data_IF_084317251631
#
_entry.id   IF_084317251631
#
_cell.length_a   1.000
_cell.length_b   1.000
_cell.length_c   1.000
_cell.angle_alpha   90.00
_cell.angle_beta   90.00
_cell.angle_gamma   90.00
#
_symmetry.space_group_name_H-M   'P 1'
#
loop_
_entity.id
_entity.type
_entity.pdbx_description
1 polymer ?
#
# COMPACT_ATOMS: atom_id res chain seq x y z
N UNK A 1 29.07 -107.71 7.24
CA UNK A 1 30.81 -107.53 7.36
C UNK A 1 31.48 -106.30 6.57
N UNK A 2 32.10 -105.29 7.09
CA UNK A 2 33.74 -104.72 7.08
C UNK A 2 34.34 -105.46 5.86
N UNK A 3 34.42 -103.96 5.21
CA UNK A 3 36.29 -103.06 5.45
C UNK A 3 37.09 -103.89 5.05
N UNK A 4 38.18 -103.42 4.31
CA UNK A 4 38.76 -101.68 4.83
C UNK A 4 39.48 -101.03 3.72
N UNK A 5 39.18 -100.06 4.05
CA UNK A 5 40.00 -98.59 3.14
C UNK A 5 41.22 -99.20 2.46
N UNK A 6 41.71 -97.96 1.16
CA UNK A 6 42.58 -97.37 0.75
C UNK A 6 41.72 -96.67 -0.50
N UNK A 7 42.97 -95.89 -1.08
CA UNK A 7 43.48 -94.49 -0.95
C UNK A 7 43.35 -93.04 -0.59
N UNK A 8 44.36 -92.11 -0.23
CA UNK A 8 45.09 -91.45 -0.69
C UNK A 8 45.47 -90.71 -1.68
N UNK A 9 44.62 -89.39 -1.57
CA UNK A 9 45.21 -87.94 -2.83
C UNK A 9 44.93 -86.77 -1.76
N UNK A 10 45.64 -85.99 -1.63
CA UNK A 10 46.38 -84.71 -1.84
C UNK A 10 45.16 -83.82 -2.26
N UNK A 11 45.16 -82.39 -1.15
CA UNK A 11 44.12 -81.80 -1.72
C UNK A 11 44.38 -80.39 -0.20
N UNK A 12 45.12 -79.26 -1.38
CA UNK A 12 45.52 -78.36 -1.01
C UNK A 12 44.69 -77.43 -0.36
N UNK A 13 45.63 -77.43 1.13
CA UNK A 13 44.45 -76.22 2.14
C UNK A 13 44.61 -74.75 1.43
N UNK A 14 43.33 -74.29 0.65
CA UNK A 14 43.98 -72.77 -0.18
C UNK A 14 42.09 -72.08 -0.10
N UNK A 15 42.17 -70.92 0.49
CA UNK A 15 41.10 -70.05 0.51
C UNK A 15 40.41 -69.83 1.03
N UNK A 16 41.22 -69.05 2.54
CA UNK A 16 40.07 -67.92 3.52
C UNK A 16 40.37 -66.60 2.79
N UNK A 17 39.57 -66.45 1.50
CA UNK A 17 39.09 -64.99 1.09
C UNK A 17 38.04 -64.33 1.99
N UNK A 18 38.41 -63.74 3.29
CA UNK A 18 37.36 -63.05 3.81
C UNK A 18 37.96 -61.59 3.25
N UNK A 19 36.63 -61.61 2.33
CA UNK A 19 36.39 -60.04 1.53
C UNK A 19 36.85 -59.07 2.71
N UNK A 20 37.89 -58.00 2.44
CA UNK A 20 38.29 -57.43 3.54
C UNK A 20 36.98 -56.03 2.39
N UNK A 21 36.44 -55.61 3.34
CA UNK A 21 35.64 -54.71 3.28
C UNK A 21 37.12 -52.97 3.33
N UNK A 22 37.38 -52.55 2.45
CA UNK A 22 37.71 -51.94 2.84
C UNK A 22 37.49 -50.13 3.04
N UNK A 23 37.85 -49.75 4.61
CA UNK A 23 36.97 -48.61 5.37
C UNK A 23 37.09 -47.54 3.96
N UNK A 24 36.32 -46.95 3.64
CA UNK A 24 36.18 -45.60 3.19
C UNK A 24 36.74 -44.68 4.22
N UNK A 25 38.14 -44.47 4.22
CA UNK A 25 38.95 -43.05 4.90
C UNK A 25 38.26 -42.11 4.19
N UNK A 26 37.69 -41.59 4.56
CA UNK A 26 36.73 -40.14 4.40
C UNK A 26 37.84 -39.38 5.65
N UNK A 27 38.47 -38.50 4.34
CA UNK A 27 38.94 -37.32 5.17
C UNK A 27 38.30 -36.67 5.96
N UNK A 28 38.59 -36.50 7.51
CA UNK A 28 38.13 -35.88 7.85
C UNK A 28 38.51 -34.08 7.61
N UNK A 29 37.77 -33.35 6.84
CA UNK A 29 38.05 -31.98 6.58
C UNK A 29 37.83 -31.09 7.77
N UNK A 30 38.57 -31.07 9.09
CA UNK A 30 38.69 -30.26 9.75
C UNK A 30 38.39 -28.62 9.86
N UNK A 31 38.46 -28.78 8.90
CA UNK A 31 38.83 -26.95 9.13
C UNK A 31 37.40 -26.50 7.79
N UNK A 32 36.95 -26.97 6.49
CA UNK A 32 36.18 -26.76 5.50
C UNK A 32 34.69 -26.33 5.94
N UNK A 33 34.15 -26.83 7.27
CA UNK A 33 33.02 -26.48 7.37
C UNK A 33 33.07 -25.23 8.54
N UNK A 34 33.90 -24.81 8.83
CA UNK A 34 33.55 -23.53 9.81
C UNK A 34 34.07 -22.23 8.08
N UNK A 35 34.51 -22.64 7.85
CA UNK A 35 34.84 -21.62 6.70
C UNK A 35 33.27 -21.70 5.83
N UNK A 36 33.08 -22.97 5.61
CA UNK A 36 31.32 -22.47 4.89
C UNK A 36 30.23 -22.11 5.75
N UNK A 37 30.40 -23.04 7.27
CA UNK A 37 29.39 -21.84 7.79
C UNK A 37 29.27 -20.49 7.97
N UNK A 38 30.71 -19.96 7.95
CA UNK A 38 31.05 -18.46 7.81
C UNK A 38 30.43 -17.54 6.48
N UNK A 39 30.45 -18.55 5.52
CA UNK A 39 30.53 -17.94 4.22
C UNK A 39 28.29 -17.93 4.15
N UNK A 40 28.17 -19.07 4.39
CA UNK A 40 26.28 -19.56 4.38
C UNK A 40 25.98 -18.17 5.38
N UNK A 41 26.81 -18.25 6.76
CA UNK A 41 25.76 -16.96 7.50
C UNK A 41 26.01 -15.38 7.25
N UNK A 42 27.29 -14.74 6.51
CA UNK A 42 27.59 -14.02 6.04
C UNK A 42 26.63 -13.75 4.84
N UNK A 43 25.94 -14.69 4.00
CA UNK A 43 24.69 -14.55 3.03
C UNK A 43 23.66 -14.45 3.79
N UNK A 44 23.18 -15.21 4.55
CA UNK A 44 22.13 -14.31 4.85
C UNK A 44 22.11 -13.85 5.93
N UNK A 45 22.65 -13.15 6.28
CA UNK A 45 23.02 -11.66 6.64
C UNK A 45 22.76 -10.52 6.10
N UNK A 46 23.69 -10.98 4.93
CA UNK A 46 23.06 -9.91 3.67
C UNK A 46 21.62 -9.82 3.32
N UNK A 47 21.48 -10.86 3.29
CA UNK A 47 19.22 -10.97 2.58
C UNK A 47 18.79 -10.37 3.51
N UNK A 48 19.13 -11.45 4.76
CA UNK A 48 18.54 -10.02 5.99
C UNK A 48 18.32 -8.52 6.09
N UNK A 49 19.64 -8.04 6.10
CA UNK A 49 19.31 -6.53 6.42
C UNK A 49 19.07 -6.01 4.82
N UNK A 50 19.32 -6.66 4.11
CA UNK A 50 18.58 -6.19 2.55
C UNK A 50 16.92 -6.29 2.30
N UNK A 51 16.09 -7.41 3.27
CA UNK A 51 14.86 -7.27 3.42
C UNK A 51 14.48 -6.44 4.38
N UNK A 52 15.43 -6.14 5.66
CA UNK A 52 14.71 -5.34 6.58
C UNK A 52 15.07 -4.36 5.93
N UNK A 53 15.64 -3.66 5.57
CA UNK A 53 16.07 -2.07 4.57
C UNK A 53 14.96 -2.03 3.68
N UNK A 54 14.04 -3.02 2.83
CA UNK A 54 13.09 -2.99 2.09
C UNK A 54 11.95 -2.75 2.83
N UNK A 55 11.69 -3.82 3.94
CA UNK A 55 10.56 -3.30 4.74
C UNK A 55 9.97 -1.94 5.62
N UNK A 56 11.57 -1.46 6.26
CA UNK A 56 11.43 -0.57 6.44
C UNK A 56 10.96 0.98 5.44
N UNK A 57 11.32 0.23 4.28
CA UNK A 57 11.30 1.57 3.03
C UNK A 57 9.51 1.44 2.93
N UNK A 58 8.91 0.09 3.06
CA UNK A 58 7.24 -0.19 2.74
C UNK A 58 6.53 0.79 3.64
N UNK A 59 6.90 0.09 5.05
CA UNK A 59 6.24 1.23 6.36
C UNK A 59 6.40 2.71 5.83
N UNK A 60 7.44 3.08 5.55
CA UNK A 60 7.13 4.70 4.96
C UNK A 60 6.67 5.29 4.30
N UNK A 61 6.77 4.29 2.88
CA UNK A 61 5.66 4.99 1.99
C UNK A 61 4.26 4.27 2.46
N UNK A 62 3.72 3.18 3.12
CA UNK A 62 2.38 3.46 3.84
C UNK A 62 2.02 4.23 4.92
N UNK A 63 2.88 4.02 5.71
CA UNK A 63 2.72 5.84 6.43
C UNK A 63 2.26 6.88 5.70
N UNK A 64 3.10 7.15 4.24
CA UNK A 64 2.54 8.20 3.63
C UNK A 64 1.47 8.34 3.19
N UNK A 65 1.45 7.05 2.36
CA UNK A 65 -0.22 6.71 2.12
C UNK A 65 -1.33 7.08 3.02
N UNK A 66 -1.07 6.12 3.92
CA UNK A 66 -2.15 6.65 4.80
C UNK A 66 -2.47 8.30 5.86
N UNK A 67 -1.14 8.78 5.83
CA UNK A 67 -1.59 10.40 5.77
C UNK A 67 -2.10 11.12 4.56
N UNK A 68 -1.80 10.63 3.65
CA UNK A 68 -2.31 11.30 1.98
C UNK A 68 -4.24 10.90 2.27
N UNK A 69 -4.25 9.51 2.56
CA UNK A 69 -5.58 9.38 2.55
C UNK A 69 -6.23 9.90 3.33
N UNK A 70 -5.99 10.18 5.01
CA UNK A 70 -6.26 11.23 5.75
C UNK A 70 -6.75 12.78 5.48
N UNK A 71 -5.50 13.28 4.37
CA UNK A 71 -5.68 14.37 3.96
C UNK A 71 -7.11 14.86 3.15
N UNK A 72 -7.29 13.02 2.22
CA UNK A 72 -8.52 13.26 1.60
C UNK A 72 -9.95 13.26 2.03
N UNK A 73 -9.84 12.03 3.18
CA UNK A 73 -10.72 11.96 3.71
C UNK A 73 -11.41 13.41 4.41
N UNK A 74 -10.55 13.78 4.77
CA UNK A 74 -10.65 15.46 5.96
C UNK A 74 -11.32 16.14 4.78
N UNK A 75 -10.64 16.07 3.46
CA UNK A 75 -11.15 17.53 2.47
C UNK A 75 -12.66 17.19 1.80
N UNK A 76 -12.84 15.72 2.00
CA UNK A 76 -14.58 14.85 1.02
C UNK A 76 -15.04 15.52 2.46
N UNK A 77 -14.61 15.25 4.09
CA UNK A 77 -15.37 15.59 5.10
C UNK A 77 -15.85 17.11 5.02
N UNK A 78 -15.02 18.26 4.86
CA UNK A 78 -15.17 19.72 4.46
C UNK A 78 -16.13 20.04 3.96
N UNK A 79 -15.98 19.00 2.48
CA UNK A 79 -16.91 19.42 0.90
C UNK A 79 -18.58 19.07 1.61
N UNK A 80 -18.53 17.91 2.67
CA UNK A 80 -19.91 17.72 3.10
C UNK A 80 -20.39 18.49 3.78
N UNK A 81 -19.65 18.82 4.64
CA UNK A 81 -20.32 20.12 5.64
C UNK A 81 -20.26 21.45 5.01
N UNK A 82 -19.65 21.73 4.13
CA UNK A 82 -19.38 23.17 2.91
C UNK A 82 -21.18 23.06 2.45
N UNK A 83 -21.49 21.92 2.09
CA UNK A 83 -23.37 21.74 1.55
C UNK A 83 -24.38 21.86 2.75
N UNK A 84 -23.77 21.34 3.66
CA UNK A 84 -24.49 21.50 4.81
C UNK A 84 -24.81 22.88 5.17
N UNK A 85 -23.55 23.80 5.33
CA UNK A 85 -23.73 24.71 5.57
C UNK A 85 -24.33 26.00 4.94
N UNK A 86 -25.64 26.80 5.46
CA UNK A 86 -26.30 28.04 4.99
C UNK A 86 -25.04 28.58 4.57
N UNK A 87 -25.57 29.19 2.58
CA UNK A 87 -24.96 29.94 1.97
C UNK A 87 -23.63 29.43 1.27
N UNK A 88 -23.39 28.05 1.19
CA UNK A 88 -22.15 28.06 0.59
C UNK A 88 -22.65 27.76 -0.57
N UNK A 89 -23.18 28.00 -1.50
CA UNK A 89 -23.23 28.68 -2.59
C UNK A 89 -23.82 29.75 -3.29
N UNK A 90 -23.94 30.81 -2.04
CA UNK A 90 -24.20 31.86 -2.25
C UNK A 90 -24.06 32.77 -3.45
N UNK A 91 -24.70 33.47 -4.47
CA UNK A 91 -24.54 33.80 -5.71
C UNK A 91 -23.70 35.10 -5.28
N UNK A 92 -24.39 36.47 -4.85
CA UNK A 92 -23.83 37.65 -4.76
C UNK A 92 -22.40 37.43 -3.94
N UNK A 93 -22.07 36.54 -3.11
CA UNK A 93 -20.72 36.57 -2.69
C UNK A 93 -19.61 35.87 -3.55
N UNK A 94 -20.24 34.85 -4.05
CA UNK A 94 -19.40 33.43 -5.16
C UNK A 94 -19.09 34.39 -6.61
N UNK A 95 -19.74 34.81 -6.67
CA UNK A 95 -19.57 35.30 -7.93
C UNK A 95 -18.80 36.84 -8.35
N UNK A 96 -18.31 37.28 -7.16
CA UNK A 96 -17.15 38.35 -7.50
C UNK A 96 -15.60 37.78 -6.47
N UNK A 97 -15.80 36.72 -6.04
CA UNK A 97 -14.45 36.29 -5.08
C UNK A 97 -15.17 35.13 -4.75
N UNK A 98 -14.12 33.90 -4.85
CA UNK A 98 -14.22 32.63 -3.81
C UNK A 98 -14.84 32.91 -2.31
N UNK A 99 -15.67 32.01 -2.01
CA UNK A 99 -16.13 32.04 -1.11
C UNK A 99 -15.44 30.74 0.18
N UNK A 100 -14.52 31.41 0.48
CA UNK A 100 -13.98 29.94 1.34
C UNK A 100 -14.71 30.17 2.47
N UNK A 101 -15.22 29.03 3.03
CA UNK A 101 -15.86 28.65 4.37
C UNK A 101 -13.81 28.32 5.18
N UNK A 102 -14.35 28.97 6.31
CA UNK A 102 -13.08 28.52 7.34
C UNK A 102 -13.04 27.13 7.85
N UNK A 103 -11.39 26.92 8.22
CA UNK A 103 -11.72 25.37 8.30
C UNK A 103 -12.08 24.52 9.32
N UNK A 104 -12.76 23.45 8.51
CA UNK A 104 -13.25 22.18 8.58
C UNK A 104 -12.03 21.74 9.79
N UNK A 105 -12.49 20.92 11.03
CA UNK A 105 -11.45 20.02 11.75
C UNK A 105 -12.10 18.74 12.00
N UNK A 106 -11.38 17.92 11.27
CA UNK A 106 -11.46 16.48 11.18
C UNK A 106 -10.67 16.14 12.08
N UNK A 107 -11.76 15.53 13.48
CA UNK A 107 -11.33 15.03 14.59
C UNK A 107 -11.44 13.32 14.23
N UNK A 108 -9.78 12.84 13.27
CA UNK A 108 -10.16 11.20 13.61
C UNK A 108 -9.20 10.89 14.37
N UNK A 109 -8.57 11.54 15.59
CA UNK A 109 -7.26 10.98 16.64
C UNK A 109 -6.06 11.27 16.22
N UNK A 110 -6.08 12.09 14.72
CA UNK A 110 -4.95 13.14 14.76
C UNK A 110 -5.32 13.94 13.62
N UNK A 111 -5.47 15.36 14.16
CA UNK A 111 -6.26 16.36 13.49
C UNK A 111 -5.76 16.84 12.32
N UNK A 112 -6.85 16.49 11.56
CA UNK A 112 -6.91 16.81 9.56
C UNK A 112 -7.78 18.42 9.98
N UNK A 113 -7.52 19.25 8.63
CA UNK A 113 -8.28 20.15 8.69
C UNK A 113 -8.41 20.54 6.90
N UNK A 114 -9.60 20.75 6.57
CA UNK A 114 -10.34 21.00 5.31
C UNK A 114 -10.52 22.77 5.18
N UNK A 115 -10.03 23.18 4.39
CA UNK A 115 -10.78 24.83 3.83
C UNK A 115 -11.26 24.74 2.44
N UNK A 116 -12.48 24.85 2.46
CA UNK A 116 -13.39 24.57 1.03
C UNK A 116 -13.32 25.98 0.61
N UNK A 117 -13.34 26.58 -0.96
CA UNK A 117 -13.24 27.53 -1.22
C UNK A 117 -14.41 27.10 -2.84
N UNK A 118 -15.14 28.28 -2.95
CA UNK A 118 -16.21 28.01 -3.70
C UNK A 118 -16.42 28.91 -4.39
N UNK A 119 -16.36 29.33 -5.73
CA UNK A 119 -16.60 30.37 -6.84
C UNK A 119 -17.95 29.93 -7.97
N UNK A 120 -18.31 31.10 -8.15
CA UNK A 120 -19.20 30.34 -9.93
C UNK A 120 -18.49 30.77 -11.02
N UNK A 121 -18.78 30.35 -11.74
CA UNK A 121 -18.52 29.90 -13.04
C UNK A 121 -19.19 30.43 -14.00
N UNK A 122 -20.74 29.87 -14.50
CA UNK A 122 -21.86 30.37 -15.40
C UNK A 122 -22.93 29.96 -15.19
N UNK A 123 -24.09 30.33 -15.66
CA UNK A 123 -25.26 30.16 -15.99
C UNK A 123 -25.23 29.49 -17.39
N UNK A 124 -26.27 28.15 -16.89
CA UNK A 124 -26.18 27.38 -18.11
C UNK A 124 -27.89 26.70 -18.05
N UNK A 125 -28.30 26.85 -19.67
CA UNK A 125 -29.87 25.99 -19.75
C UNK A 125 -29.85 25.24 -18.42
N UNK A 126 -31.49 24.70 -18.08
CA UNK A 126 -31.45 23.71 -16.90
C UNK A 126 -31.42 22.26 -17.87
N UNK A 127 -30.96 21.05 -17.48
CA UNK A 127 -30.65 19.92 -18.20
C UNK A 127 -32.19 19.41 -18.44
N UNK A 128 -32.22 18.85 -19.59
CA UNK A 128 -33.43 18.45 -20.31
C UNK A 128 -33.86 17.09 -19.69
N UNK A 129 -35.18 17.44 -19.36
CA UNK A 129 -35.56 16.21 -18.62
C UNK A 129 -35.45 16.49 -16.91
N UNK A 130 -35.08 17.69 -16.70
CA UNK A 130 -35.18 18.15 -15.61
C UNK A 130 -36.73 18.35 -14.74
N UNK A 131 -37.41 19.04 -15.39
CA UNK A 131 -38.84 19.55 -15.23
C UNK A 131 -38.46 21.18 -15.31
N UNK A 132 -37.61 21.50 -15.15
CA UNK A 132 -37.54 23.45 -15.51
C UNK A 132 -37.89 23.71 -16.86
N UNK A 133 -38.61 24.82 -16.40
CA UNK A 133 -38.71 25.45 -18.29
C UNK A 133 -38.15 26.68 -18.08
N UNK A 134 -37.78 27.21 -19.46
CA UNK A 134 -37.30 28.45 -19.91
C UNK A 134 -36.59 29.52 -19.26
N UNK A 135 -37.89 29.75 -17.69
CA UNK A 135 -37.72 30.74 -16.95
C UNK A 135 -37.11 30.48 -15.72
N UNK A 136 -36.20 29.66 -15.88
CA UNK A 136 -34.96 28.92 -15.08
C UNK A 136 -33.89 28.87 -15.42
N UNK A 137 -32.88 28.87 -14.60
CA UNK A 137 -31.39 28.66 -15.22
C UNK A 137 -30.55 27.58 -14.59
N UNK A 138 -29.05 27.42 -14.81
CA UNK A 138 -28.34 26.57 -13.48
C UNK A 138 -27.25 27.46 -13.26
N UNK A 139 -26.92 27.95 -11.92
CA UNK A 139 -25.86 28.46 -11.80
C UNK A 139 -24.59 27.17 -11.14
N UNK A 140 -23.74 27.46 -12.39
CA UNK A 140 -22.82 26.42 -12.00
C UNK A 140 -21.82 26.94 -11.09
N UNK A 141 -21.13 26.46 -10.31
CA UNK A 141 -19.92 26.56 -9.32
C UNK A 141 -18.99 25.44 -9.12
N UNK A 142 -17.67 26.08 -8.81
CA UNK A 142 -16.96 24.88 -8.68
C UNK A 142 -16.22 24.94 -7.20
N UNK A 143 -16.19 23.99 -6.79
CA UNK A 143 -15.49 23.74 -5.28
C UNK A 143 -14.34 23.34 -5.16
N UNK A 144 -13.65 23.75 -4.58
CA UNK A 144 -11.83 23.16 -4.18
C UNK A 144 -12.03 23.05 -2.57
N UNK A 145 -11.90 21.66 -2.17
CA UNK A 145 -11.47 21.50 -0.83
C UNK A 145 -9.99 21.22 -0.57
N UNK A 146 -9.24 21.50 0.20
CA UNK A 146 -8.15 21.74 0.36
C UNK A 146 -8.07 20.91 1.95
N UNK A 147 -7.79 19.22 2.10
CA UNK A 147 -8.08 18.94 3.16
C UNK A 147 -5.94 18.59 3.71
N UNK A 148 -5.61 19.25 4.96
CA UNK A 148 -4.16 18.84 5.46
C UNK A 148 -4.00 18.31 6.70
N UNK A 149 -3.34 17.27 6.93
CA UNK A 149 -2.74 16.36 7.87
C UNK A 149 -2.25 17.39 9.01
N UNK A 150 -1.77 17.59 10.60
CA UNK A 150 -1.14 18.02 11.29
C UNK A 150 0.23 17.76 10.92
N UNK A 151 1.13 16.27 10.36
CA UNK A 151 1.88 15.93 10.11
C UNK A 151 2.62 16.59 8.27
N UNK A 152 1.30 17.22 7.75
CA UNK A 152 2.10 18.16 6.45
C UNK A 152 1.57 17.50 5.47
N UNK A 153 0.67 16.32 5.00
CA UNK A 153 0.21 15.54 4.07
C UNK A 153 -1.09 16.50 3.76
N UNK A 154 -1.07 16.37 2.28
CA UNK A 154 -2.17 17.80 1.71
C UNK A 154 -2.68 16.72 0.20
N UNK A 155 -4.48 16.94 0.46
CA UNK A 155 -4.90 16.27 -0.37
C UNK A 155 -6.15 17.29 -1.23
N UNK A 156 -6.46 17.62 -2.47
CA UNK A 156 -7.15 18.45 -3.01
C UNK A 156 -8.19 17.63 -3.58
N UNK A 157 -9.76 18.36 -3.45
CA UNK A 157 -10.82 17.75 -4.30
C UNK A 157 -11.32 18.39 -4.85
N UNK A 158 -11.80 18.46 -6.31
CA UNK A 158 -12.44 19.32 -6.75
C UNK A 158 -14.19 18.99 -7.13
N UNK A 159 -14.77 19.41 -7.30
CA UNK A 159 -16.60 18.82 -7.57
C UNK A 159 -17.10 20.26 -8.16
N UNK A 160 -17.69 20.47 -9.06
CA UNK A 160 -19.07 20.75 -9.66
C UNK A 160 -20.31 20.66 -8.97
N UNK A 161 -20.73 21.88 -8.66
CA UNK A 161 -22.08 21.77 -8.31
C UNK A 161 -23.01 22.86 -9.41
N UNK A 162 -24.63 22.35 -8.81
CA UNK A 162 -25.30 23.47 -9.96
C UNK A 162 -26.84 23.20 -9.13
N UNK A 163 -26.95 24.87 -8.63
CA UNK A 163 -27.87 25.61 -8.03
C UNK A 163 -29.25 25.64 -8.98
N UNK A 164 -30.34 25.31 -9.19
CA UNK A 164 -31.48 26.03 -10.11
C UNK A 164 -31.53 27.24 -9.31
N UNK A 165 -31.97 28.39 -9.98
CA UNK A 165 -32.37 29.63 -9.73
C UNK A 165 -33.39 29.75 -11.09
N UNK A 166 -34.07 31.19 -10.61
CA UNK A 166 -35.43 31.82 -11.57
C UNK A 166 -34.10 32.73 -12.35
N UNK A 167 -34.63 32.55 -13.89
CA UNK A 167 -33.91 33.41 -14.90
C UNK A 167 -34.08 35.34 -14.29
N UNK A 168 -32.96 36.12 -14.09
CA UNK A 168 -33.20 37.80 -13.63
C UNK A 168 -33.74 37.97 -15.24
N UNK A 169 -35.09 38.68 -15.06
CA UNK A 169 -35.50 39.35 -16.93
C UNK A 169 -34.74 40.66 -17.16
#
# INVERSE_FOLDING_TARGET
>A
MNMPCINSESGSAHGLAKKYLAPVAGRYERGTALIMSLVILMILTILGVTAMSTASLEEKMSGNTQETNKAFEAAESGLNDAMNASGGLDLNTSSSSPKTLSPFSYDSGKSGSATVSTWFVQFTAPKRGSGYGSNFEAANFEQASTGTTTVGAKAVVHQGVAQIVPKSN
#
